data_IF_760579161225
#
_entry.id   IF_760579161225
#
_cell.length_a   1.000
_cell.length_b   1.000
_cell.length_c   1.000
_cell.angle_alpha   90.00
_cell.angle_beta   90.00
_cell.angle_gamma   90.00
#
_symmetry.space_group_name_H-M   'P 1'
#
loop_
_entity.id
_entity.type
_entity.pdbx_description
1 polymer ?
#
# COMPACT_ATOMS: atom_id res chain seq x y z
N UNK A 1 -3.21 11.52 -45.17
CA UNK A 1 -2.17 10.06 -44.71
C UNK A 1 -1.82 10.37 -43.02
N UNK A 2 -1.75 11.76 -42.33
CA UNK A 2 -0.73 12.09 -41.17
C UNK A 2 -1.82 11.72 -40.25
N UNK A 3 -3.04 11.71 -40.26
CA UNK A 3 -4.30 11.11 -39.31
C UNK A 3 -4.38 9.81 -38.76
N UNK A 4 -3.39 9.22 -38.93
CA UNK A 4 -3.12 7.14 -38.91
C UNK A 4 -2.09 7.65 -37.87
N UNK A 5 -1.04 8.00 -38.22
CA UNK A 5 0.27 8.08 -37.62
C UNK A 5 -0.19 8.88 -36.33
N UNK A 6 -0.69 10.18 -35.73
CA UNK A 6 -1.33 10.64 -34.59
C UNK A 6 -1.28 9.65 -33.71
N UNK A 7 -2.63 8.79 -34.33
CA UNK A 7 -3.23 8.02 -33.51
C UNK A 7 -2.31 6.72 -32.75
N UNK A 8 -1.60 6.16 -33.75
CA UNK A 8 -0.04 5.78 -33.15
C UNK A 8 0.49 5.79 -31.77
N UNK A 9 0.77 6.82 -32.42
CA UNK A 9 1.59 7.67 -31.30
C UNK A 9 0.69 7.93 -29.83
N UNK A 10 -0.52 8.29 -30.00
CA UNK A 10 -1.09 8.70 -28.66
C UNK A 10 -0.91 7.12 -28.20
N UNK A 11 -1.40 6.28 -28.92
CA UNK A 11 -1.77 4.94 -28.56
C UNK A 11 -0.77 4.08 -27.70
N UNK A 12 0.50 4.52 -28.40
CA UNK A 12 2.02 4.15 -27.66
C UNK A 12 2.25 4.98 -26.63
N UNK A 13 2.08 5.98 -26.53
CA UNK A 13 2.08 7.28 -25.15
C UNK A 13 1.29 6.48 -24.34
N UNK A 14 -0.05 5.92 -24.82
CA UNK A 14 -1.40 5.86 -23.67
C UNK A 14 -0.92 4.66 -23.10
N UNK A 15 -0.37 3.47 -23.28
CA UNK A 15 0.23 2.04 -23.02
C UNK A 15 1.13 1.88 -22.48
N UNK A 16 2.28 3.15 -23.00
CA UNK A 16 3.21 3.40 -21.69
C UNK A 16 2.67 3.60 -20.36
N UNK A 17 2.10 4.66 -20.30
CA UNK A 17 1.53 5.12 -19.16
C UNK A 17 0.47 4.03 -18.39
N UNK A 18 -0.01 3.31 -18.95
CA UNK A 18 -0.47 1.86 -18.45
C UNK A 18 0.24 1.10 -18.09
N UNK A 19 1.25 0.58 -18.62
CA UNK A 19 2.60 -0.12 -17.93
C UNK A 19 3.57 0.31 -16.89
N UNK A 20 3.57 1.54 -17.12
CA UNK A 20 4.14 2.89 -16.30
C UNK A 20 3.49 2.89 -14.37
N UNK A 21 1.97 3.03 -15.31
CA UNK A 21 1.27 2.62 -13.79
C UNK A 21 1.05 1.00 -12.97
N UNK A 22 1.00 0.14 -13.80
CA UNK A 22 1.08 -1.11 -12.99
C UNK A 22 2.47 -1.87 -13.09
N UNK A 23 3.58 -1.41 -13.22
CA UNK A 23 5.03 -1.01 -12.57
C UNK A 23 5.53 -0.29 -10.89
N UNK A 24 4.43 0.79 -11.22
CA UNK A 24 3.64 1.03 -9.68
C UNK A 24 2.81 0.21 -8.45
N UNK A 25 2.12 -0.36 -8.87
CA UNK A 25 1.23 -1.00 -7.68
C UNK A 25 2.08 -2.71 -7.49
N UNK A 26 2.80 -3.05 -8.64
CA UNK A 26 3.52 -4.33 -7.98
C UNK A 26 5.17 -4.26 -8.21
N UNK A 27 6.11 -3.71 -8.30
CA UNK A 27 7.11 -3.11 -8.31
C UNK A 27 7.99 -3.03 -6.90
N UNK A 28 7.73 -2.85 -6.16
CA UNK A 28 8.37 -2.94 -4.48
C UNK A 28 7.94 -4.62 -3.71
N UNK A 29 6.85 -4.92 -4.12
CA UNK A 29 6.53 -6.06 -3.69
C UNK A 29 7.81 -7.38 -4.38
N UNK A 30 7.69 -7.49 -5.57
CA UNK A 30 8.53 -8.25 -6.20
C UNK A 30 10.06 -7.90 -6.05
N UNK A 31 10.50 -6.37 -6.06
CA UNK A 31 11.57 -6.46 -5.64
C UNK A 31 11.97 -6.97 -4.12
N UNK A 32 10.79 -6.64 -3.09
CA UNK A 32 11.08 -7.28 -1.57
C UNK A 32 11.29 -8.75 -2.28
N UNK A 33 10.45 -9.31 -2.79
CA UNK A 33 10.27 -11.03 -3.19
C UNK A 33 11.41 -11.44 -3.14
N UNK A 34 12.27 -10.90 -4.29
CA UNK A 34 13.77 -11.38 -5.06
C UNK A 34 14.79 -11.00 -3.62
N UNK A 35 15.04 -9.54 -3.22
CA UNK A 35 15.74 -9.55 -2.45
C UNK A 35 16.03 -10.46 -1.22
N UNK A 36 14.57 -10.86 -0.66
CA UNK A 36 14.62 -11.71 0.49
C UNK A 36 14.36 -13.28 0.12
N UNK A 37 14.49 -13.36 -1.29
CA UNK A 37 14.52 -15.06 -1.99
C UNK A 37 13.20 -15.66 -1.33
N UNK A 38 12.22 -14.85 -1.64
CA UNK A 38 10.77 -15.46 -1.19
C UNK A 38 10.04 -16.01 -2.53
N UNK A 39 8.77 -16.88 -1.79
CA UNK A 39 8.06 -17.30 -3.10
C UNK A 39 7.00 -16.48 -3.36
N UNK A 40 6.87 -15.70 -4.32
CA UNK A 40 6.09 -14.76 -4.97
C UNK A 40 4.52 -15.05 -4.68
N UNK A 41 4.49 -16.21 -4.77
CA UNK A 41 2.50 -16.79 -4.94
C UNK A 41 2.29 -16.51 -3.11
N UNK A 42 3.29 -17.26 -2.73
CA UNK A 42 3.05 -17.54 -1.11
C UNK A 42 2.84 -15.61 -0.48
N UNK A 43 3.66 -14.75 -0.96
CA UNK A 43 3.78 -13.40 -0.20
C UNK A 43 2.66 -12.65 -0.84
N UNK A 44 2.54 -12.75 -2.30
CA UNK A 44 0.96 -12.17 -2.86
C UNK A 44 0.07 -12.54 -2.19
N UNK A 45 -0.55 -13.77 -1.53
CA UNK A 45 -1.65 -14.50 -0.83
C UNK A 45 -1.52 -13.53 1.28
N UNK A 46 -0.57 -13.25 1.18
CA UNK A 46 -0.38 -12.48 2.42
C UNK A 46 -0.85 -11.10 2.40
N UNK A 47 -0.85 -10.31 1.22
CA UNK A 47 -0.85 -8.84 1.27
C UNK A 47 -1.49 -8.88 1.23
N UNK A 48 -3.21 -9.57 1.10
CA UNK A 48 -4.63 -9.92 1.31
C UNK A 48 -5.17 -10.48 2.36
N UNK A 49 -4.61 -11.44 3.04
CA UNK A 49 -5.65 -12.08 3.73
C UNK A 49 -5.31 -11.15 4.81
N UNK A 50 -6.79 -10.99 5.55
CA UNK A 50 -7.05 -9.89 6.79
C UNK A 50 -6.25 -10.71 8.15
N UNK A 51 -6.50 -11.83 8.49
CA UNK A 51 -5.76 -12.35 9.50
C UNK A 51 -4.40 -13.52 9.00
N UNK A 52 -2.95 -12.89 9.25
CA UNK A 52 -2.05 -14.23 9.49
C UNK A 52 -1.78 -14.48 10.87
N UNK A 53 -1.66 -15.35 11.01
CA UNK A 53 -0.55 -16.13 12.43
C UNK A 53 0.53 -15.28 12.53
N UNK A 54 0.98 -14.41 14.13
CA UNK A 54 1.74 -13.88 13.93
C UNK A 54 3.15 -14.02 13.75
N UNK A 55 3.53 -15.60 13.08
CA UNK A 55 4.45 -16.20 13.37
C UNK A 55 5.37 -16.30 12.12
N UNK A 56 4.99 -16.02 11.00
CA UNK A 56 6.18 -16.04 9.44
C UNK A 56 7.01 -14.82 9.47
N UNK A 57 8.03 -15.24 10.29
CA UNK A 57 9.33 -14.27 10.39
C UNK A 57 9.58 -13.89 8.83
N UNK A 58 9.63 -14.40 7.80
CA UNK A 58 9.88 -14.32 6.28
C UNK A 58 8.69 -13.14 6.05
N UNK A 59 7.35 -13.41 6.40
CA UNK A 59 6.44 -12.51 6.18
C UNK A 59 6.53 -10.90 6.52
N UNK A 60 6.93 -10.78 8.54
CA UNK A 60 7.38 -9.78 9.00
C UNK A 60 8.83 -9.17 8.25
N UNK A 61 9.29 -9.78 7.88
CA UNK A 61 10.83 -9.66 6.96
C UNK A 61 10.25 -8.96 5.62
N UNK A 62 9.38 -9.58 4.94
CA UNK A 62 8.76 -9.03 3.73
C UNK A 62 7.85 -7.53 4.03
N UNK A 63 6.82 -7.49 4.67
CA UNK A 63 6.16 -5.94 5.28
C UNK A 63 7.58 -5.00 5.33
N UNK A 64 8.19 -5.42 6.41
CA UNK A 64 9.18 -4.31 6.59
C UNK A 64 10.36 -3.74 5.47
N UNK A 65 10.19 -4.63 4.64
CA UNK A 65 11.21 -4.45 3.46
C UNK A 65 10.39 -3.96 2.29
N UNK A 66 9.02 -3.92 2.03
CA UNK A 66 7.70 -3.38 1.26
C UNK A 66 7.71 -1.71 2.00
N UNK A 67 7.26 -1.43 3.29
CA UNK A 67 7.11 -0.83 3.91
C UNK A 67 7.88 0.43 3.88
N UNK A 68 9.53 -0.23 4.39
CA UNK A 68 10.54 0.77 3.94
C UNK A 68 10.58 0.97 2.74
N UNK A 69 10.71 0.44 1.59
CA UNK A 69 10.80 0.99 0.16
C UNK A 69 9.73 2.03 0.01
N UNK A 70 8.34 2.24 0.61
CA UNK A 70 7.60 2.33 0.45
C UNK A 70 7.55 4.21 1.50
N UNK A 71 8.51 3.84 2.35
CA UNK A 71 8.76 5.17 3.19
C UNK A 71 7.36 4.83 4.04
N UNK A 72 7.34 4.33 5.06
CA UNK A 72 5.78 4.03 5.41
C UNK A 72 6.20 3.66 7.19
N UNK A 73 7.79 2.68 7.23
CA UNK A 73 8.72 2.63 7.73
C UNK A 73 10.19 3.04 7.75
N UNK A 74 10.85 3.69 8.73
CA UNK A 74 12.18 4.08 9.04
C UNK A 74 12.95 2.36 9.50
N UNK A 75 13.96 2.65 9.20
CA UNK A 75 15.66 1.45 9.40
C UNK A 75 15.02 1.23 10.79
N UNK A 76 14.68 2.00 11.89
CA UNK A 76 14.53 1.86 13.06
C UNK A 76 13.30 1.32 13.56
N UNK A 77 12.38 1.19 12.35
CA UNK A 77 11.24 0.79 12.95
C UNK A 77 9.87 1.70 13.15
N UNK A 78 10.29 3.07 13.36
CA UNK A 78 9.22 4.03 13.32
C UNK A 78 8.66 4.48 12.04
N UNK A 79 7.35 4.54 12.43
CA UNK A 79 6.15 4.81 11.27
C UNK A 79 6.58 6.28 10.78
N UNK A 80 6.69 6.31 9.92
CA UNK A 80 6.85 7.42 8.82
C UNK A 80 4.97 8.07 8.68
N UNK A 81 4.50 8.86 9.30
CA UNK A 81 3.09 9.12 8.81
C UNK A 81 2.55 9.78 7.53
N UNK A 82 3.76 10.11 7.21
CA UNK A 82 3.26 10.80 5.99
C UNK A 82 3.63 9.89 4.47
N UNK A 83 4.10 9.09 5.02
CA UNK A 83 4.61 8.05 3.87
C UNK A 83 3.12 7.00 3.93
N UNK A 84 3.05 6.62 5.13
CA UNK A 84 1.45 6.26 5.91
C UNK A 84 0.00 6.80 5.26
N UNK A 85 0.46 8.17 5.29
CA UNK A 85 -0.57 8.79 4.95
C UNK A 85 -1.20 8.09 2.98
N UNK A 86 0.19 8.64 2.48
CA UNK A 86 0.25 8.61 0.83
C UNK A 86 -0.22 7.37 0.76
N UNK A 87 0.08 5.74 1.44
CA UNK A 87 -0.35 4.84 1.35
C UNK A 87 -1.52 4.70 1.11
N UNK A 88 -2.31 4.57 2.32
CA UNK A 88 -3.92 4.76 2.80
C UNK A 88 -4.56 5.50 1.67
N UNK A 89 -4.55 6.82 1.24
CA UNK A 89 -4.79 7.56 0.13
C UNK A 89 -4.57 6.84 -1.51
N UNK A 90 -3.73 6.10 -1.05
CA UNK A 90 -3.62 5.32 -2.81
C UNK A 90 -4.29 3.70 -3.04
N UNK A 91 -5.32 3.45 -1.44
CA UNK A 91 -5.61 2.45 -1.67
C UNK A 91 -7.42 3.18 -1.68
N UNK A 92 -7.48 4.04 -0.46
CA UNK A 92 -8.88 4.65 -0.52
C UNK A 92 -8.93 5.14 -1.95
N UNK A 93 -8.41 5.75 -3.02
CA UNK A 93 -8.98 6.31 -4.12
C UNK A 93 -9.06 5.27 -5.09
N UNK A 94 -8.98 4.02 -5.10
CA UNK A 94 -9.74 3.02 -5.95
C UNK A 94 -11.06 3.00 -5.48
N UNK A 95 -11.68 3.54 -4.48
CA UNK A 95 -12.65 3.26 -3.90
C UNK A 95 -14.02 4.54 -3.81
N UNK A 96 -13.35 5.42 -4.06
CA UNK A 96 -14.69 6.45 -4.36
C UNK A 96 -13.84 7.71 -4.98
N UNK A 97 -14.94 8.65 -5.38
CA UNK A 97 -14.25 9.88 -6.20
C UNK A 97 -14.61 11.19 -5.00
N UNK A 98 -14.74 10.86 -4.09
CA UNK A 98 -15.13 11.90 -3.02
C UNK A 98 -14.21 11.89 -2.15
N UNK A 99 -13.27 13.70 -2.32
CA UNK A 99 -12.46 13.86 -1.44
C UNK A 99 -12.24 14.10 -0.06
N UNK A 100 -13.56 14.29 0.34
CA UNK A 100 -13.81 14.93 1.97
C UNK A 100 -14.18 13.60 2.47
N UNK A 101 -14.21 12.11 1.68
CA UNK A 101 -14.75 11.12 2.82
C UNK A 101 -13.42 10.32 2.57
N UNK A 102 -12.75 10.41 1.26
CA UNK A 102 -11.48 9.80 1.35
C UNK A 102 -10.39 10.11 2.34
N UNK A 103 -10.50 11.79 2.68
CA UNK A 103 -9.91 12.53 3.55
C UNK A 103 -10.60 12.01 5.16
N UNK A 104 -11.36 12.08 5.30
CA UNK A 104 -11.83 11.15 6.67
C UNK A 104 -11.33 9.86 6.88
N UNK A 105 -11.58 8.85 6.16
CA UNK A 105 -11.13 7.58 6.10
C UNK A 105 -9.70 7.74 6.74
N UNK A 106 -8.75 8.15 5.66
CA UNK A 106 -7.62 8.84 5.72
C UNK A 106 -7.38 9.38 7.11
N UNK A 107 -7.74 9.67 7.45
CA UNK A 107 -7.38 10.24 9.26
C UNK A 107 -7.83 9.54 10.29
N UNK A 108 -8.96 9.17 9.99
CA UNK A 108 -9.62 7.85 10.94
C UNK A 108 -8.63 6.80 11.09
N UNK A 109 -7.73 6.08 10.09
CA UNK A 109 -6.61 4.88 9.96
C UNK A 109 -5.60 5.30 10.19
N UNK A 110 -5.12 6.59 10.11
CA UNK A 110 -4.07 7.12 10.98
C UNK A 110 -4.23 7.33 12.21
N UNK A 111 -5.10 7.90 12.78
CA UNK A 111 -5.74 8.05 14.39
C UNK A 111 -5.57 6.94 15.13
N UNK A 112 -6.16 5.65 14.43
CA UNK A 112 -6.27 4.32 15.27
C UNK A 112 -5.10 3.46 14.74
N UNK A 113 -4.00 3.43 13.97
CA UNK A 113 -3.11 2.90 13.89
C UNK A 113 -1.62 3.45 14.30
N UNK A 114 -1.97 4.62 14.67
CA UNK A 114 -0.45 5.60 15.13
C UNK A 114 -0.55 5.41 16.32
N UNK A 115 -1.67 5.88 17.14
CA UNK A 115 -2.14 6.22 18.60
C UNK A 115 -1.71 7.99 18.59
N UNK A 116 -2.32 8.83 17.37
CA UNK A 116 -2.57 10.23 16.96
C UNK A 116 -1.44 11.12 18.14
N UNK A 117 -0.46 11.83 17.40
CA UNK A 117 0.00 12.97 17.34
C UNK A 117 1.24 13.07 18.67
N UNK A 118 2.32 13.38 17.94
CA UNK A 118 3.20 13.75 18.38
C UNK A 118 4.72 12.48 18.39
N UNK A 119 4.81 11.37 18.90
CA UNK A 119 5.66 10.17 19.61
C UNK A 119 5.71 9.29 18.00
N UNK A 120 7.00 9.46 18.44
CA UNK A 120 7.94 8.21 17.14
C UNK A 120 7.09 6.82 17.84
N UNK A 121 6.28 6.33 16.87
CA UNK A 121 5.60 5.42 17.14
C UNK A 121 6.45 3.66 16.66
N UNK A 122 6.94 3.27 17.31
CA UNK A 122 7.75 1.80 17.14
C UNK A 122 6.36 0.66 16.59
N UNK A 123 6.21 -0.51 15.27
CA UNK A 123 5.09 -0.83 15.61
C UNK A 123 6.08 -1.80 14.53
N UNK A 124 5.82 -3.56 15.14
CA UNK A 124 5.77 -4.80 14.10
C UNK A 124 4.76 -4.17 12.65
N UNK A 125 6.11 -4.96 11.63
CA UNK A 125 4.64 -4.79 10.28
C UNK A 125 3.90 -5.45 10.24
N UNK A 126 4.34 -6.47 10.58
CA UNK A 126 2.78 -6.99 10.66
C UNK A 126 1.67 -6.50 11.90
N UNK A 127 1.71 -5.60 12.67
CA UNK A 127 0.70 -5.10 14.07
C UNK A 127 -0.12 -3.93 13.08
N UNK A 128 0.97 -3.20 12.08
CA UNK A 128 0.54 -2.27 11.13
C UNK A 128 -0.14 -2.48 10.35
N UNK A 129 -0.19 -3.52 9.67
CA UNK A 129 -0.33 -3.82 8.17
C UNK A 129 -1.96 -4.73 9.01
N UNK A 130 -1.87 -5.20 10.14
CA UNK A 130 -3.25 -5.40 10.89
C UNK A 130 -4.35 -4.67 10.66
N UNK A 131 -3.63 -3.67 11.76
CA UNK A 131 -4.37 -2.48 11.73
C UNK A 131 -4.95 -1.69 10.50
N UNK A 132 -4.45 -1.18 9.85
CA UNK A 132 -5.09 -0.71 8.38
C UNK A 132 -5.97 -1.83 7.39
N UNK A 133 -5.86 -3.13 7.31
CA UNK A 133 -6.79 -3.87 6.82
C UNK A 133 -7.76 -3.67 7.75
N UNK A 134 -7.79 -3.69 9.13
CA UNK A 134 -9.36 -4.34 9.79
C UNK A 134 -9.72 -2.66 10.01
N UNK A 135 -9.09 -1.56 10.25
CA UNK A 135 -9.69 -0.30 9.64
C UNK A 135 -10.34 0.38 8.44
N UNK A 136 -9.86 -0.47 7.28
CA UNK A 136 -10.42 0.08 6.15
C UNK A 136 -11.36 -0.75 5.70
N UNK A 137 -11.59 -2.37 6.51
CA UNK A 137 -12.97 -2.80 6.16
C UNK A 137 -13.91 -2.75 7.09
N UNK A 138 -13.67 -2.01 8.56
CA UNK A 138 -14.77 -1.16 9.23
C UNK A 138 -15.59 -0.19 8.23
N UNK A 139 -15.09 0.39 6.94
CA UNK A 139 -15.83 1.01 6.15
C UNK A 139 -16.45 0.92 5.53
N UNK A 140 -15.88 -0.18 4.96
CA UNK A 140 -16.54 -0.98 3.53
C UNK A 140 -18.30 -1.61 4.36
N UNK A 141 -18.24 -2.20 6.12
CA UNK A 141 -19.60 -2.78 6.48
C UNK A 141 -20.37 -1.50 6.84
N UNK A 142 -20.25 -0.18 7.20
CA UNK A 142 -20.63 1.05 7.47
C UNK A 142 -21.49 1.22 6.18
N UNK A 143 -21.06 0.98 5.27
CA UNK A 143 -21.69 1.49 3.69
C UNK A 143 -22.83 0.85 3.29
N UNK A 144 -23.65 -0.31 3.56
CA UNK A 144 -24.61 -1.28 3.57
C UNK A 144 -25.99 -0.65 4.68
#
# INVERSE_FOLDING_TARGET
MYKILMYCVIYLLVSNINQIKAKRKYGVEESCTAELKLNRKKMKMFTYEVDLPEKQEQFEKFLFCVFKKRNILYENGEVNQKGLEMFIKGIVLDHSSNVEFQNAIVQQVLKKCTNSVVEKTKMAPITLKNCIVSSLQEFESDSE
#
